data_IF_822138200488
#
_entry.id   IF_822138200488
#
_cell.length_a   1.000
_cell.length_b   1.000
_cell.length_c   1.000
_cell.angle_alpha   90.00
_cell.angle_beta   90.00
_cell.angle_gamma   90.00
#
_symmetry.space_group_name_H-M   'P 1'
#
loop_
_entity.id
_entity.type
_entity.pdbx_description
1 polymer ?
#
# COMPACT_ATOMS: atom_id res chain seq x y z
N UNK A 1 -19.34 15.12 5.84
CA UNK A 1 -18.93 15.30 4.87
C UNK A 1 -17.23 15.79 5.02
N UNK A 2 -16.80 16.37 6.46
CA UNK A 2 -15.21 16.08 6.99
C UNK A 2 -14.90 14.35 7.01
N UNK A 3 -16.09 13.31 7.36
CA UNK A 3 -15.49 11.70 7.51
C UNK A 3 -15.37 11.36 6.20
N UNK A 4 -15.72 11.31 5.58
CA UNK A 4 -15.54 11.21 4.01
C UNK A 4 -14.17 11.34 3.23
N UNK A 5 -13.81 12.66 4.08
CA UNK A 5 -12.32 13.50 3.22
C UNK A 5 -10.99 12.81 4.05
N UNK A 6 -11.61 12.16 5.55
CA UNK A 6 -10.29 11.86 6.29
C UNK A 6 -10.52 10.13 6.03
N UNK A 7 -11.52 9.22 5.63
CA UNK A 7 -11.23 7.80 4.85
C UNK A 7 -10.00 8.48 3.69
N UNK A 8 -10.78 9.26 2.59
CA UNK A 8 -9.92 9.17 1.26
C UNK A 8 -8.51 9.43 1.45
N UNK A 9 -8.06 10.33 2.78
CA UNK A 9 -6.64 10.59 2.99
C UNK A 9 -5.53 9.09 3.29
N UNK A 10 -6.98 8.37 4.47
CA UNK A 10 -6.42 7.47 4.97
C UNK A 10 -5.86 6.51 3.66
N UNK A 11 -6.86 6.19 2.83
CA UNK A 11 -6.74 5.39 2.07
C UNK A 11 -5.42 5.71 1.01
N UNK A 12 -5.96 6.51 0.62
CA UNK A 12 -4.37 7.69 0.14
C UNK A 12 -3.23 7.38 0.34
N UNK A 13 -2.83 7.63 1.72
CA UNK A 13 -1.67 7.84 2.66
C UNK A 13 -1.33 5.99 2.42
N UNK A 14 -2.11 5.09 2.93
CA UNK A 14 -1.93 3.72 3.09
C UNK A 14 -1.61 3.13 1.59
N UNK A 15 -1.99 3.62 0.63
CA UNK A 15 -1.57 3.05 -1.04
C UNK A 15 -0.25 3.29 -0.98
N UNK A 16 0.19 5.07 -0.57
CA UNK A 16 1.84 5.58 -0.86
C UNK A 16 2.46 4.88 -0.58
N UNK A 17 2.20 4.47 1.12
CA UNK A 17 3.28 3.80 2.28
C UNK A 17 3.01 2.30 1.15
N UNK A 18 2.47 1.88 1.32
CA UNK A 18 2.42 0.54 0.74
C UNK A 18 3.47 0.61 -0.52
N UNK A 19 3.12 1.53 -1.98
CA UNK A 19 4.06 1.70 -3.00
C UNK A 19 5.37 2.18 -2.75
N UNK A 20 5.45 2.78 -1.54
CA UNK A 20 6.95 3.38 -1.33
C UNK A 20 7.37 2.04 -0.34
N UNK A 21 6.77 1.28 0.45
CA UNK A 21 7.68 0.41 0.97
C UNK A 21 7.95 -1.28 0.16
N UNK A 22 7.31 -1.66 -1.30
CA UNK A 22 7.27 -2.35 -1.83
C UNK A 22 8.45 -1.37 -2.37
N UNK A 23 8.16 -0.52 -3.61
CA UNK A 23 9.15 -0.12 -4.10
C UNK A 23 11.01 -0.20 -3.23
N UNK A 24 10.86 -0.01 -2.14
CA UNK A 24 11.73 -0.13 -1.41
C UNK A 24 12.62 -1.75 -1.06
N UNK A 25 11.70 -2.28 -0.95
CA UNK A 25 11.86 -3.75 -0.71
C UNK A 25 12.17 -4.78 -2.16
N UNK A 26 11.95 -4.20 -3.50
CA UNK A 26 12.37 -4.74 -4.72
C UNK A 26 11.18 -5.59 -4.73
N UNK A 27 9.95 -5.65 -4.38
CA UNK A 27 8.78 -5.80 -4.37
C UNK A 27 8.12 -5.25 -5.31
N UNK A 28 6.63 -5.84 -6.33
CA UNK A 28 6.01 -5.05 -7.45
C UNK A 28 5.31 -4.04 -6.69
N UNK A 29 5.72 -3.05 -6.83
CA UNK A 29 5.04 -1.39 -6.33
C UNK A 29 3.77 -1.40 -6.97
N UNK A 30 3.50 -1.52 -8.09
CA UNK A 30 2.34 -1.53 -8.36
C UNK A 30 0.76 -2.50 -8.12
N UNK A 31 1.52 -3.58 -7.51
CA UNK A 31 0.72 -4.93 -7.10
C UNK A 31 0.47 -4.23 -5.91
N UNK A 32 1.11 -3.96 -5.11
CA UNK A 32 0.60 -3.14 -3.48
C UNK A 32 0.55 -2.23 -3.24
N UNK A 33 0.05 -1.06 -4.46
CA UNK A 33 -0.43 0.07 -4.08
C UNK A 33 -1.89 -0.48 -4.48
N UNK A 34 -2.32 -1.56 -5.57
CA UNK A 34 -3.85 -2.19 -5.75
C UNK A 34 -4.32 -2.68 -5.00
N UNK A 35 -2.89 -3.67 -4.35
CA UNK A 35 -3.64 -4.15 -2.64
C UNK A 35 -3.99 -3.18 -1.39
N UNK A 36 -3.14 -2.08 -1.36
CA UNK A 36 -3.32 -0.86 -0.57
C UNK A 36 -4.63 -0.01 -0.86
N UNK A 37 -5.31 -0.31 -1.88
CA UNK A 37 -6.54 0.37 -2.34
C UNK A 37 -7.06 -0.66 -2.33
N UNK A 38 -7.39 -1.97 -1.97
CA UNK A 38 -8.67 -2.93 -2.10
C UNK A 38 -8.37 -2.67 -0.80
N UNK A 39 -7.62 -3.52 0.14
CA UNK A 39 -7.31 -3.78 1.90
C UNK A 39 -7.20 -2.61 2.89
N UNK A 40 -6.53 -1.64 2.35
CA UNK A 40 -6.49 -0.46 2.97
C UNK A 40 -5.06 -0.54 3.73
N UNK A 41 -5.55 -0.28 4.85
CA UNK A 41 -3.75 -0.33 6.09
C UNK A 41 -3.65 -1.54 6.62
N UNK A 42 -4.56 -2.85 6.09
CA UNK A 42 -4.26 -3.93 6.33
C UNK A 42 -3.25 -4.54 5.15
N UNK A 43 -2.93 -3.76 4.11
CA UNK A 43 -1.99 -4.20 3.14
C UNK A 43 -0.43 -4.13 3.35
N UNK A 44 -0.40 -3.13 4.62
CA UNK A 44 0.94 -2.57 5.06
C UNK A 44 1.65 -4.03 5.70
N UNK A 45 1.38 -4.78 6.75
CA UNK A 45 1.88 -5.47 7.16
C UNK A 45 2.33 -6.99 6.05
N UNK A 46 1.15 -6.92 5.24
CA UNK A 46 1.46 -7.86 3.51
C UNK A 46 2.71 -7.48 3.13
N UNK A 47 2.47 -6.44 2.89
CA UNK A 47 4.00 -5.38 2.26
C UNK A 47 5.20 -5.77 2.82
N UNK A 48 4.65 -5.82 3.85
CA UNK A 48 6.35 -6.44 4.88
C UNK A 48 6.24 -8.20 4.74
N UNK A 49 5.49 -8.83 4.26
CA UNK A 49 5.92 -10.18 4.15
C UNK A 49 6.34 -10.27 2.72
N UNK A 50 6.42 -9.26 1.50
CA UNK A 50 6.30 -9.51 0.46
C UNK A 50 8.13 -9.59 0.23
N UNK A 51 8.50 -10.22 -0.62
CA UNK A 51 10.02 -11.06 -1.06
C UNK A 51 10.26 -10.28 -2.14
N UNK A 52 11.16 -9.67 -2.60
CA UNK A 52 11.55 -9.16 -4.07
C UNK A 52 11.20 -9.87 -4.94
N UNK A 53 10.65 -9.25 -6.01
CA UNK A 53 10.38 -9.56 -7.46
C UNK A 53 11.74 -9.98 -7.68
N UNK A 54 12.34 -10.75 -7.76
CA UNK A 54 13.02 -11.46 -8.71
C UNK A 54 13.21 -11.69 -10.09
N UNK A 55 13.72 -11.05 -11.35
CA UNK A 55 13.28 -11.75 -12.34
C UNK A 55 14.45 -12.83 -12.74
#
# INVERSE_FOLDING_TARGET
MAQLILLLLIVLASVVICHQIAKKRGANAVFWGVMGALFGPLAIPFVFLSRRKTN
#
